data_IF_708851051310
#
_entry.id   IF_708851051310
#
_cell.length_a   1.000
_cell.length_b   1.000
_cell.length_c   1.000
_cell.angle_alpha   90.00
_cell.angle_beta   90.00
_cell.angle_gamma   90.00
#
_symmetry.space_group_name_H-M   'P 1'
#
loop_
_entity.id
_entity.type
_entity.pdbx_description
1 polymer ?
#
# COMPACT_ATOMS: atom_id res chain seq x y z
N UNK A 1 -59.22 -17.23 -24.45
CA UNK A 1 -58.02 -17.12 -23.65
C UNK A 1 -57.25 -17.25 -25.17
N UNK A 2 -56.28 -16.19 -25.58
CA UNK A 2 -55.95 -15.59 -26.80
C UNK A 2 -54.84 -16.56 -27.37
N UNK A 3 -55.44 -17.22 -28.37
CA UNK A 3 -54.55 -18.24 -29.66
C UNK A 3 -53.80 -17.21 -30.36
N UNK A 4 -54.36 -15.91 -30.55
CA UNK A 4 -53.85 -14.75 -31.27
C UNK A 4 -52.56 -14.19 -30.54
N UNK A 5 -52.74 -14.77 -28.78
CA UNK A 5 -51.00 -13.71 -28.43
C UNK A 5 -50.39 -14.70 -27.91
N UNK A 6 -50.76 -16.36 -27.97
CA UNK A 6 -49.30 -17.11 -28.05
C UNK A 6 -48.83 -16.87 -29.56
N UNK A 7 -49.91 -16.82 -30.75
CA UNK A 7 -48.92 -16.95 -31.69
C UNK A 7 -47.81 -15.42 -32.16
N UNK A 8 -48.49 -14.06 -31.40
CA UNK A 8 -47.74 -13.10 -31.28
C UNK A 8 -46.86 -13.02 -30.74
N UNK A 9 -46.65 -13.96 -29.14
CA UNK A 9 -45.66 -14.15 -28.38
C UNK A 9 -44.32 -15.13 -29.12
N UNK A 10 -45.07 -15.76 -30.23
CA UNK A 10 -44.14 -16.88 -30.97
C UNK A 10 -43.32 -16.24 -31.68
N UNK A 11 -43.92 -15.10 -32.44
CA UNK A 11 -43.64 -14.70 -33.55
C UNK A 11 -42.27 -13.45 -33.14
N UNK A 12 -43.23 -12.62 -32.10
CA UNK A 12 -42.24 -11.63 -31.58
C UNK A 12 -41.87 -12.07 -30.70
N UNK A 13 -42.10 -13.09 -29.85
CA UNK A 13 -41.13 -12.98 -28.70
C UNK A 13 -39.77 -13.74 -28.66
N UNK A 14 -39.29 -14.56 -29.49
CA UNK A 14 -37.99 -14.92 -29.85
C UNK A 14 -37.00 -14.14 -30.37
N UNK A 15 -37.52 -12.63 -30.94
CA UNK A 15 -36.41 -11.45 -32.10
C UNK A 15 -36.30 -10.52 -31.01
N UNK A 16 -36.30 -11.04 -29.66
CA UNK A 16 -36.17 -9.95 -28.99
C UNK A 16 -34.41 -9.99 -28.96
N UNK A 17 -34.26 -11.58 -28.52
CA UNK A 17 -32.69 -11.41 -28.19
C UNK A 17 -31.53 -11.21 -29.63
N UNK A 18 -32.40 -11.95 -30.53
CA UNK A 18 -31.74 -11.53 -31.88
C UNK A 18 -31.57 -9.88 -32.48
N UNK A 19 -32.18 -8.65 -31.90
CA UNK A 19 -31.96 -7.87 -32.24
C UNK A 19 -31.01 -7.36 -31.09
N UNK A 20 -31.35 -7.78 -29.62
CA UNK A 20 -29.87 -7.46 -28.43
C UNK A 20 -28.61 -7.74 -29.43
N UNK A 21 -28.35 -8.42 -30.00
CA UNK A 21 -27.16 -9.55 -30.39
C UNK A 21 -26.81 -8.95 -31.88
N UNK A 22 -27.73 -8.58 -32.50
CA UNK A 22 -27.19 -7.47 -33.38
C UNK A 22 -27.08 -6.29 -33.21
N UNK A 23 -27.47 -5.81 -32.48
CA UNK A 23 -27.31 -4.23 -32.33
C UNK A 23 -25.87 -4.40 -31.01
N UNK A 24 -25.89 -5.35 -30.37
CA UNK A 24 -24.23 -5.35 -30.11
C UNK A 24 -23.38 -5.82 -30.76
N UNK A 25 -23.56 -6.21 -32.27
CA UNK A 25 -22.39 -6.02 -33.22
C UNK A 25 -22.16 -4.81 -33.73
N UNK A 26 -23.01 -3.61 -33.22
CA UNK A 26 -22.99 -2.60 -34.25
C UNK A 26 -22.64 -1.30 -32.89
N UNK A 27 -22.87 -1.47 -31.52
CA UNK A 27 -22.58 -0.69 -30.15
C UNK A 27 -22.46 -1.80 -29.21
N UNK A 28 -20.86 -1.54 -29.02
CA UNK A 28 -20.43 -2.35 -27.77
C UNK A 28 -21.30 -2.47 -26.59
N UNK A 29 -21.89 -3.55 -25.88
CA UNK A 29 -22.74 -2.96 -24.31
C UNK A 29 -21.67 -2.74 -23.23
N UNK A 30 -21.36 -1.31 -22.78
CA UNK A 30 -21.08 -0.82 -21.80
C UNK A 30 -20.85 -1.32 -20.57
N UNK A 31 -21.62 -2.53 -20.24
CA UNK A 31 -21.21 -3.84 -19.11
C UNK A 31 -20.18 -4.36 -19.23
N UNK A 32 -20.61 -4.98 -20.76
CA UNK A 32 -19.40 -5.77 -21.31
C UNK A 32 -17.81 -5.16 -21.60
N UNK A 33 -18.31 -4.48 -21.58
CA UNK A 33 -17.11 -3.74 -21.92
C UNK A 33 -16.20 -2.89 -20.37
N UNK A 34 -16.60 -3.11 -20.19
CA UNK A 34 -16.80 -2.68 -18.41
C UNK A 34 -16.16 -3.99 -18.11
N UNK A 35 -16.62 -4.86 -17.86
CA UNK A 35 -16.17 -6.09 -17.75
C UNK A 35 -14.86 -6.65 -17.70
N UNK A 36 -14.23 -6.69 -19.25
CA UNK A 36 -13.29 -7.05 -20.54
C UNK A 36 -12.27 -5.77 -20.00
N UNK A 37 -12.83 -4.68 -19.12
CA UNK A 37 -11.42 -3.18 -19.03
C UNK A 37 -10.50 -3.89 -17.25
N UNK A 38 -11.98 -4.45 -17.09
CA UNK A 38 -11.47 -4.85 -15.37
C UNK A 38 -10.43 -5.90 -15.26
N UNK A 39 -10.84 -6.91 -16.44
CA UNK A 39 -10.40 -8.54 -16.40
C UNK A 39 -8.70 -7.38 -17.18
N UNK A 40 -8.67 -6.90 -18.01
CA UNK A 40 -7.38 -6.34 -18.32
C UNK A 40 -6.44 -5.86 -17.32
N UNK A 41 -7.40 -5.10 -16.52
CA UNK A 41 -6.70 -4.07 -15.51
C UNK A 41 -5.96 -5.23 -14.12
N UNK A 42 -7.15 -6.09 -13.45
CA UNK A 42 -6.56 -6.81 -12.87
C UNK A 42 -5.53 -8.09 -13.17
N UNK A 43 -5.49 -8.43 -14.62
CA UNK A 43 -4.24 -8.89 -15.18
C UNK A 43 -3.14 -8.45 -14.88
N UNK A 44 -3.00 -7.08 -15.47
CA UNK A 44 -2.19 -6.53 -15.61
C UNK A 44 -1.89 -6.25 -14.13
N UNK A 45 -2.50 -6.32 -13.01
CA UNK A 45 -2.08 -5.79 -11.66
C UNK A 45 -1.69 -7.22 -10.85
N UNK A 46 -2.14 -8.33 -11.34
CA UNK A 46 -1.22 -9.41 -11.27
C UNK A 46 -0.21 -9.73 -11.27
N UNK A 47 0.06 -9.74 -12.92
CA UNK A 47 1.67 -9.95 -13.79
C UNK A 47 2.68 -8.78 -13.11
N UNK A 48 2.26 -7.66 -12.47
CA UNK A 48 3.31 -6.37 -12.27
C UNK A 48 3.69 -6.94 -11.20
N UNK A 49 2.48 -7.08 -9.76
CA UNK A 49 2.66 -8.47 -8.77
C UNK A 49 3.57 -9.68 -8.98
N UNK A 50 3.78 -10.31 -9.87
CA UNK A 50 4.05 -11.45 -9.63
C UNK A 50 5.86 -10.99 -10.22
N UNK A 51 5.75 -9.80 -11.05
CA UNK A 51 7.69 -9.45 -11.85
C UNK A 51 8.24 -8.53 -10.72
N UNK A 52 7.52 -8.18 -9.76
CA UNK A 52 8.05 -7.06 -8.54
C UNK A 52 8.32 -7.85 -7.28
N UNK A 53 8.01 -9.55 -7.38
CA UNK A 53 8.49 -10.45 -6.36
C UNK A 53 10.00 -10.79 -7.06
N UNK A 54 10.50 -10.34 -6.38
CA UNK A 54 11.76 -10.94 -6.71
C UNK A 54 12.27 -12.33 -5.67
N UNK A 55 12.54 -13.47 -6.15
CA UNK A 55 12.10 -14.55 -5.20
C UNK A 55 13.45 -14.66 -4.03
N UNK A 56 13.50 -14.11 -2.79
CA UNK A 56 14.12 -14.11 -2.39
C UNK A 56 15.05 -15.75 -1.93
N UNK A 57 16.44 -15.69 -1.85
CA UNK A 57 16.80 -16.83 -1.48
C UNK A 57 17.05 -16.93 0.22
N UNK A 58 16.59 -18.07 0.36
CA UNK A 58 17.51 -18.25 2.09
C UNK A 58 18.71 -17.59 2.38
N UNK A 59 19.70 -17.78 1.27
CA UNK A 59 21.00 -16.98 1.17
C UNK A 59 21.00 -15.61 1.56
N UNK A 60 20.03 -15.15 0.86
CA UNK A 60 19.62 -13.08 0.67
C UNK A 60 19.08 -13.17 2.06
N UNK A 61 18.02 -13.83 2.74
CA UNK A 61 17.76 -13.77 4.19
C UNK A 61 18.89 -14.02 5.31
N UNK A 62 20.13 -14.71 5.38
CA UNK A 62 20.95 -15.15 5.86
C UNK A 62 21.72 -13.54 5.99
N UNK A 63 22.36 -13.17 4.67
CA UNK A 63 22.86 -11.98 4.56
C UNK A 63 22.68 -10.88 5.07
N UNK A 64 21.13 -10.79 4.78
CA UNK A 64 20.63 -9.60 5.27
C UNK A 64 20.89 -9.36 6.66
N UNK A 65 20.60 -10.53 7.54
CA UNK A 65 20.35 -10.68 8.86
C UNK A 65 22.06 -10.74 9.46
N UNK A 66 23.20 -11.07 8.52
CA UNK A 66 24.46 -11.33 9.06
C UNK A 66 24.77 -9.74 8.67
N UNK A 67 23.76 -8.70 7.92
CA UNK A 67 24.60 -6.89 7.04
C UNK A 67 23.47 -6.11 8.47
N UNK A 68 22.25 -6.86 9.28
CA UNK A 68 21.64 -6.06 10.55
C UNK A 68 21.99 -6.64 11.75
N UNK A 69 22.57 -7.56 11.71
CA UNK A 69 23.21 -8.08 13.18
C UNK A 69 24.08 -6.88 14.04
N UNK A 70 25.20 -5.96 13.07
CA UNK A 70 25.75 -5.49 13.97
C UNK A 70 25.53 -4.11 15.21
N UNK A 71 23.95 -3.99 14.71
CA UNK A 71 23.22 -3.03 15.30
C UNK A 71 22.69 -3.19 16.63
N UNK A 72 21.99 -4.31 16.34
CA UNK A 72 21.81 -5.61 17.85
C UNK A 72 22.75 -5.76 18.76
N UNK A 73 24.17 -6.27 17.98
CA UNK A 73 25.42 -6.57 18.49
C UNK A 73 25.68 -5.74 19.36
N UNK A 74 25.85 -3.81 19.25
CA UNK A 74 26.67 -2.81 19.49
C UNK A 74 25.21 -2.76 20.62
N UNK A 75 23.93 -2.49 20.37
CA UNK A 75 23.17 -2.61 21.51
C UNK A 75 23.78 -3.72 23.09
N UNK A 76 23.04 -4.98 22.58
CA UNK A 76 23.53 -6.04 23.50
C UNK A 76 24.86 -5.63 24.06
N UNK A 77 25.96 -5.57 23.40
CA UNK A 77 27.29 -5.20 23.61
C UNK A 77 27.83 -4.43 24.68
N UNK A 78 26.94 -3.81 24.30
CA UNK A 78 26.80 -2.31 25.45
C UNK A 78 26.72 -2.34 26.73
N UNK A 79 24.98 -3.13 26.86
CA UNK A 79 24.08 -2.93 27.89
C UNK A 79 25.26 -4.81 28.49
N UNK A 80 25.57 -5.31 27.95
CA UNK A 80 26.59 -6.98 28.49
C UNK A 80 27.39 -5.96 29.18
N UNK A 81 28.19 -5.09 28.75
CA UNK A 81 29.87 -3.86 29.06
C UNK A 81 29.35 -3.86 30.80
N UNK A 82 27.95 -3.40 30.79
CA UNK A 82 27.54 -2.08 31.93
C UNK A 82 27.41 -3.64 32.71
N UNK A 83 26.61 -5.09 32.63
CA UNK A 83 26.43 -6.02 33.14
C UNK A 83 27.87 -6.70 34.21
N UNK A 84 28.76 -6.82 32.94
CA UNK A 84 29.75 -7.74 33.62
C UNK A 84 30.87 -6.68 34.47
N UNK A 85 30.70 -5.13 34.45
CA UNK A 85 31.18 -4.02 35.09
C UNK A 85 30.83 -4.68 36.65
N UNK A 86 29.14 -4.42 36.96
CA UNK A 86 28.63 -5.12 37.79
C UNK A 86 28.89 -6.70 38.59
N UNK A 87 28.63 -7.72 37.22
CA UNK A 87 28.88 -8.68 37.95
C UNK A 87 30.22 -8.94 39.10
N UNK A 88 31.56 -8.88 38.26
CA UNK A 88 32.98 -8.92 38.35
C UNK A 88 33.73 -7.89 37.85
N UNK A 89 33.89 -6.80 39.10
CA UNK A 89 34.45 -5.80 38.16
C UNK A 89 36.41 -5.78 38.42
N UNK A 90 36.49 -6.34 39.33
CA UNK A 90 37.99 -6.71 38.48
C UNK A 90 38.12 -7.46 37.66
N UNK A 91 37.94 -8.24 36.91
CA UNK A 91 37.84 -8.67 35.32
C UNK A 91 37.81 -7.76 34.47
N UNK A 92 37.04 -6.95 34.88
CA UNK A 92 36.36 -5.37 34.09
C UNK A 92 37.49 -4.25 33.76
N UNK A 93 37.83 -4.24 35.14
CA UNK A 93 38.90 -3.48 35.34
C UNK A 93 40.45 -3.91 34.66
N UNK A 94 40.81 -4.93 34.81
CA UNK A 94 41.66 -5.42 33.86
C UNK A 94 42.11 -5.85 32.45
N UNK A 95 40.56 -5.97 31.64
CA UNK A 95 40.43 -5.12 30.54
C UNK A 95 40.21 -3.64 30.02
N UNK A 96 39.82 -2.97 30.59
CA UNK A 96 40.27 -1.67 30.69
C UNK A 96 41.50 -0.89 31.02
N UNK A 97 42.43 -1.61 31.85
CA UNK A 97 43.74 -1.25 31.68
C UNK A 97 44.23 -1.79 30.09
N UNK A 98 44.14 -3.10 29.51
CA UNK A 98 44.46 -3.37 28.04
C UNK A 98 44.29 -2.47 27.41
N UNK A 99 42.88 -2.16 27.22
CA UNK A 99 41.95 -0.62 26.11
C UNK A 99 42.82 0.50 26.10
N UNK A 100 43.18 1.02 27.82
CA UNK A 100 44.01 2.13 27.73
C UNK A 100 45.38 2.63 27.32
N UNK A 101 46.25 0.63 27.38
CA UNK A 101 47.37 0.80 26.22
C UNK A 101 47.35 0.74 24.76
N UNK A 102 45.61 0.64 23.82
CA UNK A 102 46.00 0.88 22.76
C UNK A 102 46.22 2.34 21.93
N UNK A 103 47.25 2.23 21.23
CA UNK A 103 47.26 3.88 20.81
C UNK A 103 45.78 4.74 20.23
N UNK A 104 46.25 5.72 20.14
CA UNK A 104 45.14 6.79 19.72
C UNK A 104 44.91 6.72 18.02
N UNK A 105 45.62 6.40 17.27
CA UNK A 105 45.74 6.16 15.80
C UNK A 105 44.77 4.58 15.48
N UNK A 106 44.89 3.86 16.46
CA UNK A 106 43.93 2.82 16.20
C UNK A 106 42.61 3.24 16.96
N UNK A 107 42.10 4.10 17.47
CA UNK A 107 40.63 4.75 18.17
C UNK A 107 40.63 5.37 16.23
N UNK A 108 41.50 6.51 15.83
CA UNK A 108 41.09 7.27 14.91
C UNK A 108 40.67 6.12 13.63
N UNK A 109 41.62 5.22 13.40
CA UNK A 109 40.95 4.27 12.54
C UNK A 109 40.10 3.41 12.51
N UNK A 110 39.56 2.73 13.82
CA UNK A 110 38.23 2.13 13.98
C UNK A 110 36.90 3.72 13.89
N UNK A 111 37.35 4.26 14.48
CA UNK A 111 36.08 5.81 14.48
C UNK A 111 35.89 5.42 12.80
N UNK A 112 36.78 5.40 11.40
CA UNK A 112 36.86 6.15 10.39
C UNK A 112 35.96 4.63 9.72
N UNK A 113 36.54 3.84 10.08
CA UNK A 113 36.00 2.25 9.26
C UNK A 113 34.71 2.17 9.83
N UNK A 114 33.97 2.65 10.77
CA UNK A 114 32.57 2.44 11.40
C UNK A 114 31.85 3.71 10.90
N UNK A 115 32.78 4.50 11.29
CA UNK A 115 31.61 5.63 10.04
C UNK A 115 31.44 5.57 8.55
N UNK A 116 32.28 5.03 7.69
CA UNK A 116 32.72 4.71 6.79
C UNK A 116 31.44 3.97 6.17
N UNK A 117 31.44 2.57 7.00
CA UNK A 117 30.37 1.33 7.02
C UNK A 117 28.94 1.97 7.48
N UNK A 118 29.15 2.58 8.21
CA UNK A 118 27.44 3.42 8.65
C UNK A 118 27.10 4.00 8.23
N UNK A 119 28.20 5.56 7.87
CA UNK A 119 27.47 6.37 7.60
C UNK A 119 27.14 6.36 6.10
N UNK A 120 27.72 5.36 4.77
CA UNK A 120 27.61 5.40 3.28
C UNK A 120 25.92 4.38 3.50
N UNK A 121 25.66 3.38 4.41
CA UNK A 121 24.71 2.94 4.37
C UNK A 121 23.11 4.28 5.07
N UNK A 122 23.50 4.75 5.82
CA UNK A 122 22.38 6.32 6.08
C UNK A 122 21.96 7.27 5.03
N UNK A 123 22.73 7.41 3.96
CA UNK A 123 22.94 8.03 2.86
C UNK A 123 22.00 7.64 1.87
N UNK A 124 21.71 5.88 1.75
CA UNK A 124 20.84 5.46 0.66
C UNK A 124 19.64 5.95 1.27
N UNK A 125 19.14 5.32 2.26
CA UNK A 125 18.22 5.54 3.28
C UNK A 125 17.42 7.23 3.01
N UNK A 126 18.52 8.06 2.96
CA UNK A 126 17.64 9.62 3.24
C UNK A 126 17.43 9.71 1.26
N UNK A 127 18.24 9.02 0.46
CA UNK A 127 17.40 8.85 -0.82
C UNK A 127 16.26 8.18 -1.14
N UNK A 128 15.93 7.52 -0.11
CA UNK A 128 14.61 6.37 -0.37
C UNK A 128 13.32 7.36 -0.09
N UNK A 129 13.95 8.39 1.01
CA UNK A 129 12.88 9.20 1.62
C UNK A 129 12.70 10.00 0.48
N UNK A 130 13.89 10.93 0.65
CA UNK A 130 13.77 11.85 -0.73
C UNK A 130 12.54 11.61 -2.02
N UNK A 131 13.00 9.90 -2.26
CA UNK A 131 12.25 9.81 -3.91
C UNK A 131 10.84 9.55 -3.22
N UNK A 132 10.44 9.43 -2.08
CA UNK A 132 9.07 8.55 -1.49
C UNK A 132 8.30 9.97 -1.63
N UNK A 133 8.60 10.72 -0.65
CA UNK A 133 8.29 12.31 -0.89
C UNK A 133 8.40 12.84 -2.20
N UNK A 134 9.38 12.69 -3.37
CA UNK A 134 8.76 13.02 -4.82
C UNK A 134 7.84 12.52 -4.95
N UNK A 135 7.32 10.81 -5.33
CA UNK A 135 6.56 10.01 -6.03
C UNK A 135 5.36 10.65 -4.99
N UNK A 136 5.13 10.85 -3.62
CA UNK A 136 4.10 11.76 -3.36
C UNK A 136 3.43 12.82 -3.46
N UNK A 137 4.60 13.63 -3.75
CA UNK A 137 4.14 15.04 -3.95
C UNK A 137 3.80 14.27 -5.82
N UNK A 138 4.50 13.88 -6.58
CA UNK A 138 3.51 14.08 -8.06
C UNK A 138 2.56 12.59 -7.84
N UNK A 139 1.90 12.40 -6.84
CA UNK A 139 0.13 11.93 -7.17
C UNK A 139 -0.84 13.27 -6.36
N UNK A 140 -0.30 14.05 -5.72
CA UNK A 140 -0.93 15.08 -5.43
C UNK A 140 -2.13 15.64 -6.34
N UNK A 141 -1.43 15.89 -7.39
CA UNK A 141 -2.35 16.46 -8.44
C UNK A 141 -3.81 15.86 -8.65
N UNK A 142 -3.29 14.44 -8.98
CA UNK A 142 -4.36 13.49 -9.66
C UNK A 142 -5.24 13.37 -8.24
N UNK A 143 -4.63 13.12 -6.77
CA UNK A 143 -6.01 13.00 -6.07
C UNK A 143 -6.62 14.59 -5.78
N UNK A 144 -6.04 15.79 -6.45
CA UNK A 144 -6.85 17.04 -5.68
C UNK A 144 -7.78 16.88 -7.21
N UNK A 145 -7.77 16.21 -8.21
CA UNK A 145 -8.39 16.23 -9.80
C UNK A 145 -9.61 15.18 -9.54
N UNK A 146 -9.21 14.04 -9.08
CA UNK A 146 -10.22 12.94 -8.56
C UNK A 146 -11.65 13.56 -7.38
N UNK A 147 -10.69 14.51 -6.21
CA UNK A 147 -11.65 15.09 -4.95
C UNK A 147 -12.73 15.80 -5.89
N UNK A 148 -12.01 16.95 -6.98
CA UNK A 148 -12.77 17.80 -7.33
C UNK A 148 -13.95 17.05 -7.99
N UNK A 149 -13.62 15.90 -9.04
CA UNK A 149 -15.05 15.12 -10.07
C UNK A 149 -15.57 14.28 -8.48
N UNK A 150 -15.32 13.50 -7.67
CA UNK A 150 -16.60 13.74 -6.62
C UNK A 150 -17.31 14.80 -5.97
N UNK A 151 -16.27 15.93 -5.80
CA UNK A 151 -17.41 16.71 -5.19
C UNK A 151 -18.26 17.48 -6.49
N UNK A 152 -18.08 17.70 -7.78
CA UNK A 152 -19.15 17.67 -8.78
C UNK A 152 -20.10 17.24 -8.56
N UNK A 153 -19.80 15.36 -8.57
CA UNK A 153 -20.82 14.88 -8.39
C UNK A 153 -21.88 15.07 -7.15
N UNK A 154 -21.51 15.15 -5.97
CA UNK A 154 -21.86 15.38 -5.14
C UNK A 154 -23.11 16.64 -5.08
N UNK A 155 -22.47 17.71 -6.11
CA UNK A 155 -22.86 18.87 -6.01
C UNK A 155 -24.60 18.85 -7.32
N UNK A 156 -24.41 17.84 -8.10
CA UNK A 156 -25.22 17.78 -9.50
C UNK A 156 -26.33 16.89 -8.92
N UNK A 157 -26.03 16.38 -7.07
CA UNK A 157 -27.12 15.41 -6.23
C UNK A 157 -27.70 16.66 -5.04
N UNK A 158 -27.96 17.81 -5.53
CA UNK A 158 -28.21 18.40 -4.47
C UNK A 158 -29.86 18.20 -4.62
N UNK A 159 -30.76 17.28 -3.71
CA UNK A 159 -31.97 17.36 -3.86
C UNK A 159 -33.17 18.48 -3.76
N UNK A 160 -33.92 18.55 -5.02
CA UNK A 160 -34.81 19.25 -5.18
C UNK A 160 -35.84 19.16 -3.46
N UNK A 161 -35.21 20.24 -2.82
CA UNK A 161 -35.93 19.94 -1.55
C UNK A 161 -37.32 20.76 -1.57
N UNK A 162 -37.82 20.17 -2.72
CA UNK A 162 -39.46 21.11 -2.43
C UNK A 162 -40.09 19.69 -3.08
N UNK A 163 -40.01 18.48 -4.00
CA UNK A 163 -41.09 17.45 -3.95
C UNK A 163 -40.52 16.48 -4.21
N UNK A 164 -39.30 15.57 -2.85
CA UNK A 164 -39.23 14.45 -2.88
C UNK A 164 -40.00 13.98 -1.70
N UNK A 165 -40.55 13.11 -1.74
CA UNK A 165 -41.37 12.05 -0.91
C UNK A 165 -40.82 11.81 0.95
N UNK A 166 -41.70 12.13 1.63
CA UNK A 166 -41.16 11.68 2.46
C UNK A 166 -40.33 10.65 3.27
N UNK A 167 -39.10 10.47 3.66
CA UNK A 167 -38.60 9.22 3.76
C UNK A 167 -38.94 8.92 5.27
N UNK A 168 -39.90 8.37 5.44
CA UNK A 168 -40.26 7.59 6.93
C UNK A 168 -39.49 6.80 7.57
N UNK A 169 -38.69 6.04 7.50
CA UNK A 169 -37.43 5.27 7.77
C UNK A 169 -36.51 6.35 8.21
N UNK A 170 -36.38 7.83 7.45
CA UNK A 170 -35.30 8.90 8.15
C UNK A 170 -36.12 9.23 9.53
N UNK A 171 -37.35 9.46 9.10
CA UNK A 171 -38.55 10.20 10.18
C UNK A 171 -38.38 9.13 11.76
N UNK A 172 -38.32 7.97 11.37
CA UNK A 172 -38.67 6.67 12.69
C UNK A 172 -36.96 6.36 13.13
N UNK A 173 -36.09 6.88 12.44
CA UNK A 173 -34.37 6.91 13.36
C UNK A 173 -34.49 8.38 14.07
N UNK A 174 -34.81 9.48 13.33
CA UNK A 174 -34.63 10.77 13.90
C UNK A 174 -35.43 10.49 15.24
N UNK A 175 -36.86 10.18 15.40
CA UNK A 175 -37.82 9.59 16.74
C UNK A 175 -37.31 9.15 17.94
N UNK A 176 -35.94 7.71 17.50
CA UNK A 176 -35.56 6.89 18.24
C UNK A 176 -34.44 7.64 18.38
N UNK A 177 -33.70 8.96 18.33
CA UNK A 177 -32.46 9.56 18.80
C UNK A 177 -32.95 10.56 19.79
N UNK A 178 -34.06 10.90 19.78
CA UNK A 178 -34.49 11.92 20.53
C UNK A 178 -35.58 11.83 21.70
N UNK A 179 -35.19 10.23 21.72
CA UNK A 179 -36.16 9.86 23.18
C UNK A 179 -35.60 8.94 23.98
#
# INVERSE_FOLDING_TARGET
MGLMTGLLNTLFGGNRNALRETVEVFRENAESAGGRDLDRLSAALLQHGAEFRTPRSWFDSLMDGLNRLPRPLLAFGTIGLFISAMTSPVWFAERMQGLALVPEALWWLMGAVVSFYFGARHQLKGQEFQREIAQTLARVPTVVENTRALRSLETDDTPDTQNGERNAALDDWRAARAA
#
